data_IF_119680231179
#
_entry.id   IF_119680231179
#
_cell.length_a   1.000
_cell.length_b   1.000
_cell.length_c   1.000
_cell.angle_alpha   90.00
_cell.angle_beta   90.00
_cell.angle_gamma   90.00
#
_symmetry.space_group_name_H-M   'P 1'
#
loop_
_entity.id
_entity.type
_entity.pdbx_description
1 polymer ?
#
# COMPACT_ATOMS: atom_id res chain seq x y z
N UNK A 1 -7.92 -8.69 -10.50
CA UNK A 1 -8.58 -7.96 -9.53
C UNK A 1 -10.04 -7.27 -9.52
N UNK A 2 -10.35 -7.12 -9.40
CA UNK A 2 -12.18 -5.98 -9.29
C UNK A 2 -11.87 -4.82 -8.99
N UNK A 3 -12.08 -3.83 -9.96
CA UNK A 3 -12.07 -2.52 -10.00
C UNK A 3 -13.09 -1.76 -8.42
N UNK A 4 -14.27 -2.58 -8.38
CA UNK A 4 -15.29 -2.45 -7.44
C UNK A 4 -14.72 -2.48 -5.83
N UNK A 5 -13.72 -3.98 -5.53
CA UNK A 5 -13.26 -3.98 -4.80
C UNK A 5 -11.92 -3.39 -4.07
N UNK A 6 -11.28 -2.29 -5.09
CA UNK A 6 -11.09 -1.82 -4.64
C UNK A 6 -11.39 -0.16 -4.37
N UNK A 7 -12.28 0.15 -5.15
CA UNK A 7 -13.11 1.49 -4.56
C UNK A 7 -13.06 1.07 -2.99
N UNK A 8 -13.80 -0.18 -2.67
CA UNK A 8 -14.11 -0.53 -1.11
C UNK A 8 -13.09 -0.56 -0.54
N UNK A 9 -12.22 -0.75 -0.32
CA UNK A 9 -10.84 -1.26 -0.19
C UNK A 9 -10.42 0.53 0.26
N UNK A 10 -10.43 1.75 -0.61
CA UNK A 10 -9.87 3.04 -0.57
C UNK A 10 -11.23 3.37 0.53
N UNK A 11 -12.11 3.31 0.26
CA UNK A 11 -12.95 4.09 1.20
C UNK A 11 -13.26 3.59 2.71
N UNK A 12 -12.45 2.26 2.92
CA UNK A 12 -12.27 1.78 4.16
C UNK A 12 -11.08 2.36 4.53
N UNK A 13 -9.71 2.60 4.12
CA UNK A 13 -8.71 2.89 4.56
C UNK A 13 -9.05 4.24 4.68
N UNK A 14 -10.07 5.36 4.21
CA UNK A 14 -10.23 6.45 4.15
C UNK A 14 -11.41 6.94 5.31
N UNK A 15 -12.34 5.54 5.62
CA UNK A 15 -12.88 5.59 7.15
C UNK A 15 -12.14 5.44 8.37
N UNK A 16 -11.34 4.45 8.15
CA UNK A 16 -10.09 3.95 9.42
C UNK A 16 -8.70 5.21 9.27
N UNK A 17 -8.89 6.26 8.76
CA UNK A 17 -8.22 7.54 8.66
C UNK A 17 -6.50 7.18 8.34
N UNK A 18 -6.09 5.99 7.68
CA UNK A 18 -4.74 5.64 7.58
C UNK A 18 -4.75 4.51 7.58
N UNK A 19 -3.41 3.95 7.14
CA UNK A 19 -2.82 2.91 7.27
C UNK A 19 -3.22 1.86 8.37
N UNK A 20 -3.29 0.24 8.18
CA UNK A 20 -3.65 -0.75 8.94
C UNK A 20 -2.75 -0.46 10.35
N UNK A 21 -3.60 -0.81 11.49
CA UNK A 21 -2.20 -0.82 13.15
C UNK A 21 -1.26 -1.56 12.59
N UNK A 22 -0.35 -0.63 14.18
CA UNK A 22 1.08 -1.08 13.65
C UNK A 22 1.72 -1.02 12.42
N UNK A 23 1.50 -0.26 11.62
CA UNK A 23 2.47 -0.53 10.52
C UNK A 23 2.85 1.43 10.58
N UNK A 24 4.13 1.31 10.74
CA UNK A 24 4.64 2.64 11.13
C UNK A 24 4.91 3.59 9.63
N UNK A 25 3.72 3.37 8.76
CA UNK A 25 4.21 4.25 7.56
C UNK A 25 3.92 5.90 7.27
N UNK A 26 4.74 6.60 6.80
CA UNK A 26 4.81 8.31 6.49
C UNK A 26 3.84 8.57 5.76
N UNK A 27 3.33 7.48 4.80
CA UNK A 27 2.80 7.91 3.66
C UNK A 27 2.33 6.75 2.37
N UNK A 28 1.30 6.76 2.22
CA UNK A 28 0.66 5.56 0.77
C UNK A 28 0.36 6.23 -0.02
N UNK A 29 0.76 5.97 -1.31
CA UNK A 29 0.20 5.86 -2.38
C UNK A 29 -0.26 4.46 -3.02
N UNK A 30 -1.49 4.44 -3.90
CA UNK A 30 -2.10 3.33 -4.33
C UNK A 30 -2.16 4.06 -5.59
N UNK A 31 -1.53 2.86 -6.63
CA UNK A 31 -1.87 3.11 -7.66
C UNK A 31 -2.88 2.12 -8.76
N UNK A 32 -3.74 2.28 -9.30
CA UNK A 32 -4.62 1.16 -10.15
C UNK A 32 -4.67 1.10 -11.40
N UNK A 33 -3.84 0.40 -12.12
CA UNK A 33 -4.17 -0.13 -13.39
C UNK A 33 -5.41 -1.11 -14.16
N UNK A 34 -6.83 -0.15 -13.92
CA UNK A 34 -7.94 -1.21 -14.42
C UNK A 34 -7.84 -1.51 -15.88
N UNK A 35 -7.04 -1.05 -16.33
CA UNK A 35 -7.09 -1.80 -17.93
C UNK A 35 -6.15 -3.72 -17.26
N UNK A 36 -5.63 -3.31 -16.84
CA UNK A 36 -4.94 -4.49 -16.61
C UNK A 36 -5.37 -5.16 -15.38
N UNK A 37 -6.20 -4.81 -14.36
CA UNK A 37 -6.44 -5.01 -13.53
C UNK A 37 -5.61 -5.59 -12.36
N UNK A 38 -4.28 -4.60 -12.06
CA UNK A 38 -3.77 -4.76 -11.19
C UNK A 38 -3.50 -3.30 -10.00
N UNK A 39 -3.21 -3.35 -9.16
CA UNK A 39 -2.71 -2.24 -8.00
C UNK A 39 -1.17 -2.66 -7.71
N UNK A 40 -0.79 -0.83 -7.57
CA UNK A 40 0.61 -1.23 -6.99
C UNK A 40 0.69 -0.52 -5.45
N UNK A 41 0.75 -0.51 -4.44
CA UNK A 41 1.25 0.10 -3.36
C UNK A 41 2.58 0.35 -2.91
N UNK A 42 2.99 1.87 -2.89
CA UNK A 42 3.81 2.44 -2.42
C UNK A 42 3.72 2.70 -0.74
N UNK A 43 4.62 2.44 -0.25
CA UNK A 43 4.47 2.98 1.57
C UNK A 43 5.97 3.46 1.88
N UNK A 44 5.87 4.23 2.49
CA UNK A 44 7.02 5.32 2.93
C UNK A 44 7.32 5.04 4.57
N UNK A 45 8.45 5.10 5.23
CA UNK A 45 9.00 5.12 6.27
C UNK A 45 9.99 5.59 6.50
N UNK A 46 9.96 6.19 7.69
CA UNK A 46 11.40 7.07 8.28
C UNK A 46 12.83 6.13 8.07
N UNK A 47 12.55 4.91 8.41
CA UNK A 47 13.68 4.14 8.81
C UNK A 47 14.09 2.70 8.53
N UNK A 48 14.89 2.25 7.97
CA UNK A 48 14.42 0.65 7.29
C UNK A 48 13.89 -0.53 8.45
N UNK A 49 14.42 -0.11 10.04
CA UNK A 49 13.59 -0.87 10.90
C UNK A 49 11.76 -0.78 10.62
N UNK A 50 11.51 0.62 10.48
CA UNK A 50 10.29 1.11 10.51
C UNK A 50 9.08 0.02 9.06
N UNK A 51 10.12 -0.13 7.89
CA UNK A 51 9.73 -0.58 6.40
C UNK A 51 9.57 -1.99 6.89
N UNK A 52 10.60 -3.26 7.81
CA UNK A 52 10.74 -4.33 8.49
C UNK A 52 9.63 -4.67 8.96
N UNK A 53 9.05 -3.55 9.83
CA UNK A 53 7.97 -3.91 11.30
C UNK A 53 7.06 -3.55 10.43
N UNK A 54 6.60 -2.64 9.14
CA UNK A 54 5.70 -2.70 8.02
C UNK A 54 5.57 -3.88 7.26
N UNK A 55 6.16 -4.22 6.63
CA UNK A 55 6.26 -5.94 5.92
C UNK A 55 5.66 -6.85 6.75
N UNK A 56 6.29 -6.61 7.93
CA UNK A 56 6.27 -8.33 8.66
C UNK A 56 4.31 -7.74 8.89
N UNK A 57 3.69 -6.75 9.21
CA UNK A 57 2.51 -6.34 9.75
C UNK A 57 1.72 -6.80 8.10
N UNK A 58 2.07 -6.71 7.19
CA UNK A 58 1.23 -6.72 6.08
C UNK A 58 1.50 -8.69 5.89
N UNK A 59 2.41 -8.93 6.14
CA UNK A 59 2.94 -10.30 6.01
C UNK A 59 1.93 -11.24 6.74
N UNK A 60 1.63 -10.84 7.88
CA UNK A 60 0.14 -11.70 9.49
C UNK A 60 -0.85 -11.16 8.53
N UNK A 61 -1.33 -10.65 7.60
CA UNK A 61 -2.72 -10.27 7.01
C UNK A 61 -3.27 -11.05 6.09
N UNK A 62 -4.56 -11.25 6.47
CA UNK A 62 -5.22 -12.33 5.55
C UNK A 62 -5.10 -12.21 4.24
N UNK A 63 -4.90 -12.71 3.09
CA UNK A 63 -4.88 -12.38 1.94
C UNK A 63 -6.16 -12.17 1.63
N UNK A 64 -7.12 -12.81 1.64
CA UNK A 64 -8.81 -12.54 1.50
C UNK A 64 -8.77 -10.57 1.67
N UNK A 65 -8.40 -10.25 3.13
CA UNK A 65 -8.94 -8.96 3.32
C UNK A 65 -7.88 -8.06 2.26
N UNK A 66 -7.05 -8.36 1.24
CA UNK A 66 -6.61 -7.18 0.42
C UNK A 66 -7.27 -7.71 -1.18
N UNK A 67 -7.51 -6.70 -1.70
CA UNK A 67 -8.23 -7.19 -3.38
C UNK A 67 -7.14 -8.02 -4.43
N UNK A 68 -7.17 -9.22 -4.48
CA UNK A 68 -6.37 -9.86 -5.29
C UNK A 68 -5.59 -10.70 -5.08
N UNK A 69 -4.44 -10.76 -5.52
CA UNK A 69 -3.09 -11.70 -5.02
C UNK A 69 -1.95 -10.97 -5.31
N UNK A 70 -0.90 -11.03 -3.97
CA UNK A 70 -0.07 -10.41 -3.96
C UNK A 70 1.14 -10.99 -5.32
N UNK A 71 1.21 -10.43 -5.68
CA UNK A 71 2.42 -10.45 -7.45
C UNK A 71 3.74 -10.49 -6.78
N UNK A 72 4.15 -9.22 -6.25
CA UNK A 72 5.76 -9.44 -5.76
C UNK A 72 6.08 -8.17 -4.52
N UNK A 73 6.73 -8.29 -3.61
CA UNK A 73 6.63 -6.99 -2.50
C UNK A 73 8.79 -6.93 -2.64
N UNK A 74 8.78 -5.89 -2.93
CA UNK A 74 10.07 -5.08 -3.28
C UNK A 74 10.27 -4.21 -1.81
N UNK A 75 11.71 -4.04 -1.62
CA UNK A 75 12.30 -2.93 -0.61
C UNK A 75 13.32 -2.28 -1.16
N UNK A 76 12.97 -1.00 -0.96
CA UNK A 76 14.14 -0.25 -1.69
C UNK A 76 14.30 1.32 -0.83
N UNK A 77 15.29 1.93 -1.05
CA UNK A 77 15.33 3.50 -0.90
C UNK A 77 14.71 4.24 -1.48
N UNK A 78 14.09 5.13 -1.46
CA UNK A 78 13.48 6.27 -2.24
C UNK A 78 14.86 7.43 -2.38
N UNK A 79 15.43 7.32 -3.87
CA UNK A 79 16.23 8.57 -3.96
C UNK A 79 15.99 9.54 -4.72
N UNK A 80 15.38 9.79 -4.86
CA UNK A 80 14.69 10.86 -5.52
C UNK A 80 12.88 10.79 -5.33
N UNK A 81 12.24 12.27 -4.85
CA UNK A 81 10.48 12.12 -4.96
C UNK A 81 10.55 13.54 -4.76
N UNK A 82 9.85 14.15 -6.54
CA UNK A 82 9.43 14.86 -7.29
C UNK A 82 7.89 15.08 -7.35
N UNK A 83 7.54 15.75 -6.72
CA UNK A 83 5.88 16.38 -6.62
C UNK A 83 5.76 17.65 -7.61
N UNK A 84 5.52 17.44 -9.20
CA UNK A 84 5.94 19.26 -9.59
C UNK A 84 3.52 18.88 -9.78
N UNK A 85 3.03 20.00 -8.95
CA UNK A 85 1.86 20.82 -8.97
C UNK A 85 2.15 21.16 -10.65
N UNK A 86 0.82 20.96 -11.30
CA UNK A 86 1.05 21.68 -12.29
C UNK A 86 0.01 22.86 -11.86
#
# INVERSE_FOLDING_TARGET
>A
MNAERVKELVARIEEAGGPPPGVPTTGVTMLLDEAQATAVVLQYFETAEDMAKGAQAFSDMDPGETPGTRASVDMCEAKLEIHQSS
#
